data_IF_079497949702
#
_entry.id   IF_079497949702
#
_cell.length_a   1.000
_cell.length_b   1.000
_cell.length_c   1.000
_cell.angle_alpha   90.00
_cell.angle_beta   90.00
_cell.angle_gamma   90.00
#
_symmetry.space_group_name_H-M   'P 1'
#
loop_
_entity.id
_entity.type
_entity.pdbx_description
1 polymer ?
#
# COMPACT_ATOMS: atom_id res chain seq x y z
N UNK A 1 -7.47 13.68 -15.01
CA UNK A 1 -7.15 13.19 -14.26
C UNK A 1 -6.06 11.74 -13.75
N UNK A 2 -4.92 11.79 -13.91
CA UNK A 2 -4.10 10.54 -14.01
C UNK A 2 -5.01 9.94 -13.03
N UNK A 3 -5.21 8.17 -13.69
CA UNK A 3 -5.36 7.03 -13.05
C UNK A 3 -4.90 6.43 -11.69
N UNK A 4 -3.81 6.80 -11.76
CA UNK A 4 -2.64 6.50 -10.28
C UNK A 4 -2.95 7.53 -9.65
N UNK A 5 -2.86 9.35 -9.51
CA UNK A 5 -3.56 9.85 -8.97
C UNK A 5 -5.23 9.55 -8.11
N UNK A 6 -5.82 9.21 -9.07
CA UNK A 6 -7.07 9.20 -8.05
C UNK A 6 -7.21 7.73 -7.36
N UNK A 7 -6.65 6.89 -8.00
CA UNK A 7 -5.98 5.83 -6.64
C UNK A 7 -5.32 5.69 -5.66
N UNK A 8 -4.13 6.26 -5.70
CA UNK A 8 -3.56 7.24 -4.42
C UNK A 8 -4.54 7.88 -3.47
N UNK A 9 -5.33 9.22 -4.03
CA UNK A 9 -6.80 9.36 -3.41
C UNK A 9 -7.70 8.56 -2.43
N UNK A 10 -7.89 7.88 -3.36
CA UNK A 10 -8.77 6.58 -2.79
C UNK A 10 -8.13 5.65 -1.68
N UNK A 11 -6.82 5.05 -1.71
CA UNK A 11 -5.93 4.91 -1.05
C UNK A 11 -5.78 5.52 0.11
N UNK A 12 -5.77 6.91 0.54
CA UNK A 12 -5.65 7.77 1.54
C UNK A 12 -7.13 8.18 2.34
N UNK A 13 -8.10 8.32 1.45
CA UNK A 13 -9.64 8.34 2.23
C UNK A 13 -9.59 7.03 2.76
N UNK A 14 -9.70 5.86 2.36
CA UNK A 14 -9.95 4.60 2.87
C UNK A 14 -8.82 4.24 3.93
N UNK A 15 -8.10 4.67 4.22
CA UNK A 15 -7.45 4.05 5.58
C UNK A 15 -7.70 5.25 6.32
N UNK A 16 -7.47 7.06 5.91
CA UNK A 16 -8.29 7.64 6.95
C UNK A 16 -9.37 7.15 7.27
N UNK A 17 -10.30 6.50 6.96
CA UNK A 17 -11.69 6.59 7.46
C UNK A 17 -11.97 5.37 8.09
N UNK A 18 -11.10 3.97 7.40
CA UNK A 18 -11.09 2.54 8.34
C UNK A 18 -10.37 3.16 9.71
N UNK A 19 -8.88 4.00 9.71
CA UNK A 19 -8.45 3.89 10.80
C UNK A 19 -9.43 4.65 11.87
N UNK A 20 -9.84 5.88 11.32
CA UNK A 20 -11.16 6.05 12.67
C UNK A 20 -12.26 5.13 13.05
N UNK A 21 -12.14 4.26 12.35
CA UNK A 21 -13.54 3.27 12.69
C UNK A 21 -12.60 2.25 13.39
N UNK A 22 -11.78 1.69 13.17
CA UNK A 22 -10.87 0.18 13.33
C UNK A 22 -10.27 -0.04 14.18
N UNK A 23 -9.16 1.28 14.55
CA UNK A 23 -8.30 1.24 15.65
C UNK A 23 -8.81 1.15 16.96
N UNK A 24 -8.24 -0.06 17.69
CA UNK A 24 -9.20 0.19 18.83
C UNK A 24 -7.87 0.25 20.20
N UNK A 25 -6.54 0.29 19.62
CA UNK A 25 -5.28 0.49 20.35
C UNK A 25 -4.31 1.56 19.61
N UNK A 26 -3.60 2.73 20.44
CA UNK A 26 -2.87 3.27 19.43
C UNK A 26 -1.33 2.89 19.25
N UNK A 27 -1.56 1.59 19.73
CA UNK A 27 0.17 1.13 19.99
C UNK A 27 0.47 0.64 18.45
N UNK A 28 1.56 1.07 18.13
CA UNK A 28 2.23 1.32 16.37
C UNK A 28 3.57 0.22 16.42
N UNK A 29 3.15 -0.32 15.04
CA UNK A 29 4.65 -0.97 15.15
C UNK A 29 6.15 -0.33 15.36
N UNK A 30 5.63 1.12 15.07
CA UNK A 30 7.53 1.39 15.53
C UNK A 30 7.77 1.36 17.12
N UNK A 31 6.63 1.14 18.02
CA UNK A 31 7.26 0.70 19.37
C UNK A 31 7.40 -0.36 19.73
N UNK A 32 7.60 -1.66 18.78
CA UNK A 32 8.01 -2.97 18.77
C UNK A 32 9.65 -2.81 18.23
N UNK A 33 10.17 -4.16 18.93
CA UNK A 33 11.58 -4.41 18.54
C UNK A 33 12.08 -4.62 17.23
N UNK A 34 11.10 -4.71 16.43
CA UNK A 34 10.85 -4.92 14.73
C UNK A 34 10.84 -3.71 14.10
N UNK A 35 10.58 -2.47 14.45
CA UNK A 35 10.03 -1.26 14.53
C UNK A 35 11.01 -0.54 13.24
N UNK A 36 12.26 -0.73 13.76
CA UNK A 36 13.34 0.14 12.99
C UNK A 36 13.65 -0.76 11.43
N UNK A 37 13.77 -2.20 11.44
CA UNK A 37 13.30 -2.71 10.32
C UNK A 37 12.53 -2.52 9.29
N UNK A 38 10.99 -2.48 9.89
CA UNK A 38 9.88 -2.30 9.29
C UNK A 38 9.98 -1.01 8.19
N UNK A 39 10.41 0.18 9.27
CA UNK A 39 10.62 1.04 8.93
C UNK A 39 11.30 1.43 7.59
N UNK A 40 12.97 0.88 8.03
CA UNK A 40 13.85 0.90 6.56
C UNK A 40 13.24 0.50 5.77
N UNK A 41 12.55 -0.91 5.79
CA UNK A 41 12.07 -1.29 4.44
C UNK A 41 11.27 -1.16 4.00
N UNK A 42 10.17 0.11 4.59
CA UNK A 42 9.20 0.96 3.57
C UNK A 42 9.54 2.03 2.66
N UNK A 43 10.45 2.58 3.83
CA UNK A 43 11.61 3.97 3.00
C UNK A 43 12.28 3.41 1.70
N UNK A 44 12.71 2.23 1.79
CA UNK A 44 13.34 1.12 0.32
C UNK A 44 12.12 1.41 -0.27
N UNK A 45 10.93 0.83 -0.40
CA UNK A 45 10.16 0.60 -0.68
C UNK A 45 9.50 1.72 -1.53
N UNK A 46 9.23 2.62 -0.65
CA UNK A 46 9.04 3.98 -1.41
C UNK A 46 10.18 4.58 -2.10
N UNK A 47 11.39 4.65 -1.46
CA UNK A 47 12.17 5.17 -3.13
C UNK A 47 11.91 4.15 -4.25
N UNK A 48 11.75 2.93 -4.49
CA UNK A 48 11.45 2.48 -5.48
C UNK A 48 10.59 2.95 -5.84
N UNK A 49 9.24 2.89 -5.67
CA UNK A 49 8.11 3.43 -6.42
C UNK A 49 7.59 4.62 -6.50
N UNK A 50 8.57 5.79 -6.10
CA UNK A 50 9.10 7.26 -6.71
C UNK A 50 10.10 7.14 -8.07
N UNK A 51 11.03 6.31 -7.95
CA UNK A 51 11.82 6.07 -9.04
C UNK A 51 10.92 4.96 -10.01
N UNK A 52 10.35 4.29 -9.83
CA UNK A 52 9.41 3.95 -11.28
C UNK A 52 8.49 4.80 -11.57
N UNK A 53 8.08 6.12 -11.12
CA UNK A 53 7.48 7.24 -11.59
C UNK A 53 8.17 7.71 -12.80
N UNK A 54 9.64 7.61 -12.41
CA UNK A 54 10.71 9.11 -13.48
C UNK A 54 11.11 7.92 -14.69
N UNK A 55 11.19 6.25 -14.55
CA UNK A 55 11.25 5.15 -15.34
C UNK A 55 10.34 4.55 -16.75
N UNK A 56 8.93 5.16 -16.09
CA UNK A 56 7.67 5.19 -17.14
C UNK A 56 7.16 6.09 -17.58
N UNK A 57 7.03 5.78 -19.28
CA UNK A 57 6.62 6.99 -19.72
C UNK A 57 5.02 7.35 -19.44
N UNK A 58 4.65 8.48 -19.51
CA UNK A 58 3.56 8.90 -18.97
C UNK A 58 2.12 8.24 -19.83
N UNK A 59 2.07 7.72 -20.67
CA UNK A 59 1.53 7.25 -21.90
C UNK A 59 1.15 5.65 -21.95
N UNK A 60 2.39 5.15 -21.30
CA UNK A 60 2.03 3.59 -20.83
C UNK A 60 1.42 3.50 -19.05
N UNK A 61 0.51 2.35 -19.05
CA UNK A 61 0.79 2.05 -17.97
C UNK A 61 1.67 1.22 -17.20
N UNK A 62 1.76 2.02 -16.01
CA UNK A 62 2.67 1.67 -15.11
C UNK A 62 2.47 0.21 -14.12
N UNK A 63 2.42 -0.55 -14.60
CA UNK A 63 2.43 -1.77 -13.95
C UNK A 63 3.58 -2.08 -12.80
N UNK A 64 4.95 -1.65 -13.22
CA UNK A 64 5.81 -2.13 -12.13
C UNK A 64 5.18 -0.79 -10.73
N UNK A 65 5.03 0.02 -10.87
CA UNK A 65 4.05 1.06 -9.66
C UNK A 65 2.90 0.08 -9.07
N UNK A 66 2.32 0.03 -9.36
CA UNK A 66 0.83 -0.76 -9.12
C UNK A 66 1.42 -2.14 -8.05
N UNK A 67 2.37 -2.63 -8.95
CA UNK A 67 2.86 -3.87 -8.16
C UNK A 67 3.50 -3.78 -6.68
N UNK A 68 4.51 -2.52 -7.27
CA UNK A 68 5.06 -1.88 -5.86
C UNK A 68 4.28 -1.37 -4.84
N UNK A 69 3.15 -1.04 -5.06
CA UNK A 69 1.95 -0.21 -4.52
C UNK A 69 1.29 -1.88 -3.68
N UNK A 70 1.19 -2.70 -4.65
CA UNK A 70 0.43 -3.43 -3.86
C UNK A 70 1.47 -4.75 -2.84
N UNK A 71 2.59 -4.89 -3.12
CA UNK A 71 3.65 -5.27 -2.24
C UNK A 71 4.20 -4.35 -0.83
N UNK A 72 4.11 -2.80 -1.16
CA UNK A 72 3.86 -2.32 0.34
C UNK A 72 2.72 -2.48 1.01
N UNK A 73 1.17 -2.39 0.69
CA UNK A 73 0.19 -2.90 1.26
C UNK A 73 0.11 -4.20 1.24
N UNK A 74 0.76 -5.02 1.09
CA UNK A 74 1.11 -6.62 1.68
C UNK A 74 2.11 -6.70 2.83
N UNK A 75 2.88 -6.33 2.79
CA UNK A 75 4.07 -5.82 3.65
C UNK A 75 3.34 -5.42 4.64
N UNK A 76 2.91 -4.02 4.70
CA UNK A 76 2.22 -3.58 6.19
C UNK A 76 1.20 -4.26 6.62
N UNK A 77 0.36 -4.87 5.95
CA UNK A 77 -0.80 -6.22 6.10
C UNK A 77 -0.34 -7.13 7.29
N UNK A 78 0.66 -7.87 6.82
CA UNK A 78 1.64 -9.18 7.16
C UNK A 78 2.59 -8.22 8.81
N UNK A 79 3.22 -7.53 8.57
CA UNK A 79 3.80 -6.84 9.91
C UNK A 79 2.63 -6.79 10.58
N UNK A 80 1.53 -6.03 10.53
CA UNK A 80 0.74 -5.68 11.68
C UNK A 80 -0.05 -6.60 12.43
N UNK A 81 -0.48 -7.66 10.95
CA UNK A 81 -0.63 -9.11 11.73
C UNK A 81 -0.11 -9.80 12.45
N UNK A 82 1.18 -9.95 12.02
CA UNK A 82 2.04 -10.66 12.53
C UNK A 82 2.88 -9.84 14.31
N UNK A 83 3.07 -8.56 14.55
CA UNK A 83 3.63 -7.82 15.65
C UNK A 83 3.17 -6.86 16.32
N UNK A 84 1.88 -6.68 15.71
CA UNK A 84 0.72 -5.74 16.46
C UNK A 84 -0.81 -6.00 16.29
N UNK A 85 -1.24 -7.33 16.06
CA UNK A 85 -2.21 -7.57 16.44
C UNK A 85 -3.59 -7.24 17.12
N UNK A 86 -3.02 -6.86 18.00
CA UNK A 86 -3.83 -6.31 19.28
C UNK A 86 -4.33 -4.69 18.76
N UNK A 87 -3.67 -4.15 18.25
CA UNK A 87 -4.41 -3.05 17.45
C UNK A 87 -5.68 -3.10 16.90
N UNK A 88 -5.89 -4.55 16.13
CA UNK A 88 -6.63 -4.57 14.61
C UNK A 88 -6.36 -3.78 13.81
N UNK A 89 -5.28 -3.27 13.29
CA UNK A 89 -4.71 -1.90 12.74
C UNK A 89 -4.38 -2.72 11.18
N UNK A 90 -4.50 -4.15 11.42
CA UNK A 90 -3.67 -5.33 10.07
C UNK A 90 -5.24 -5.26 9.58
N UNK A 91 -5.96 -5.21 9.81
CA UNK A 91 -7.78 -5.05 9.30
C UNK A 91 -7.71 -3.98 8.40
N UNK A 92 -7.06 -2.49 9.12
CA UNK A 92 -7.27 -1.45 7.94
C UNK A 92 -6.09 -1.78 6.38
N UNK A 93 -4.99 -2.40 6.96
CA UNK A 93 -4.04 -2.63 6.10
C UNK A 93 -4.36 -3.75 4.99
N UNK A 94 -4.93 -4.64 5.62
CA UNK A 94 -5.62 -5.58 4.73
C UNK A 94 -7.05 -5.77 3.64
N UNK A 95 -7.58 -4.18 4.23
CA UNK A 95 -8.62 -3.44 2.84
C UNK A 95 -7.99 -2.77 2.06
N UNK A 96 -6.88 -2.05 2.68
CA UNK A 96 -6.24 -1.29 1.39
C UNK A 96 -5.05 -2.42 0.87
N UNK A 97 -4.99 -3.66 0.87
CA UNK A 97 -4.71 -4.77 0.00
C UNK A 97 -5.30 -5.15 -0.69
N UNK A 98 -6.42 -5.04 -0.53
CA UNK A 98 -7.28 -5.72 -1.24
C UNK A 98 -7.86 -5.11 -2.55
N UNK A 99 -8.05 -3.49 -2.11
CA UNK A 99 -8.15 -2.82 -2.82
C UNK A 99 -6.85 -2.63 -4.11
N UNK A 100 -5.83 -2.14 -3.57
CA UNK A 100 -4.66 -2.51 -4.31
C UNK A 100 -4.75 -3.75 -5.36
N UNK A 101 -4.83 -4.86 -4.96
CA UNK A 101 -4.75 -6.10 -5.62
C UNK A 101 -5.49 -6.02 -6.99
N UNK A 102 -7.40 -5.57 -6.44
CA UNK A 102 -8.16 -5.32 -7.62
C UNK A 102 -7.65 -4.25 -8.49
N UNK A 103 -7.35 -3.17 -7.95
CA UNK A 103 -6.74 -2.16 -8.89
C UNK A 103 -5.40 -2.86 -9.56
N UNK A 104 -4.38 -3.47 -9.35
CA UNK A 104 -3.29 -3.87 -10.19
C UNK A 104 -4.17 -4.87 -10.98
N UNK A 105 -5.00 -5.73 -10.97
CA UNK A 105 -5.73 -6.65 -11.93
C UNK A 105 -6.38 -6.09 -12.82
N UNK A 106 -6.92 -5.12 -12.32
CA UNK A 106 -7.87 -3.84 -13.75
C UNK A 106 -6.70 -3.45 -14.66
N UNK A 107 -5.78 -3.06 -14.13
CA UNK A 107 -4.65 -2.19 -14.79
C UNK A 107 -4.06 -3.34 -15.63
N UNK A 108 -4.06 -4.70 -15.32
CA UNK A 108 -2.99 -5.78 -15.57
C UNK A 108 -4.15 -5.99 -17.04
N UNK A 109 -5.14 -6.10 -16.71
CA UNK A 109 -6.24 -6.63 -17.83
C UNK A 109 -6.19 -5.93 -18.69
N UNK A 110 -6.13 -4.43 -18.54
CA UNK A 110 -6.21 -2.96 -19.55
C UNK A 110 -5.09 -2.96 -20.47
N UNK A 111 -3.53 -3.48 -19.47
CA UNK A 111 -2.49 -3.94 -20.53
C UNK A 111 -2.54 -5.02 -21.43
N UNK A 112 -3.39 -5.93 -21.34
CA UNK A 112 -3.15 -7.25 -21.61
C UNK A 112 -4.38 -6.95 -22.94
N UNK A 113 -5.12 -6.32 -23.40
CA UNK A 113 -5.93 -5.64 -24.49
C UNK A 113 -5.31 -5.07 -25.63
N UNK A 114 -4.54 -4.19 -24.82
CA UNK A 114 -3.89 -3.16 -25.81
C UNK A 114 -2.96 -4.03 -26.46
#
# INVERSE_FOLDING_TARGET
>A
MNAIAVFVIILCVLQFALDKVILTSDRKISDTEVGKVYNWILIILVILLIASIFLTPMDEPNLIFDLLITFICAYRAFMEWKYNKESKGYIVQLASLIVSILFTIIVFSCWLIY
#
